data_IF_186852445763
#
_entry.id   IF_186852445763
#
_cell.length_a   1.000
_cell.length_b   1.000
_cell.length_c   1.000
_cell.angle_alpha   90.00
_cell.angle_beta   90.00
_cell.angle_gamma   90.00
#
_symmetry.space_group_name_H-M   'P 1'
#
loop_
_entity.id
_entity.type
_entity.pdbx_description
1 polymer ?
#
# COMPACT_ATOMS: atom_id res chain seq x y z
N UNK A 1 14.69 -16.49 12.29
CA UNK A 1 14.47 -14.99 12.23
C UNK A 1 14.01 -14.91 10.78
N UNK A 2 12.76 -13.95 10.74
CA UNK A 2 12.71 -13.48 9.24
C UNK A 2 12.94 -12.03 9.21
N UNK A 3 13.60 -11.87 8.10
CA UNK A 3 14.19 -10.44 7.16
C UNK A 3 13.00 -9.62 6.58
N UNK A 4 12.77 -8.42 7.29
CA UNK A 4 11.15 -7.53 6.67
C UNK A 4 12.19 -6.43 6.08
N UNK A 5 11.99 -6.27 4.77
CA UNK A 5 12.47 -5.03 4.39
C UNK A 5 11.09 -3.92 3.74
N UNK A 6 10.91 -2.80 4.04
CA UNK A 6 9.75 -1.65 3.68
C UNK A 6 10.90 -0.63 2.94
N UNK A 7 10.15 -0.53 1.39
CA UNK A 7 10.37 1.18 1.19
C UNK A 7 9.74 1.75 0.52
N UNK A 8 9.76 2.92 1.41
CA UNK A 8 8.91 4.33 1.83
C UNK A 8 9.25 5.02 0.84
N UNK A 9 8.02 5.97 0.39
CA UNK A 9 7.96 7.40 -0.84
C UNK A 9 7.52 8.38 0.35
N UNK A 10 8.42 9.27 1.19
CA UNK A 10 7.85 9.95 1.91
C UNK A 10 7.65 11.29 1.69
N UNK A 11 6.34 11.88 2.25
CA UNK A 11 6.11 13.14 2.05
C UNK A 11 5.86 13.59 3.81
N UNK A 12 7.01 14.81 3.59
CA UNK A 12 7.94 15.59 5.02
C UNK A 12 7.09 16.41 5.60
N UNK A 13 5.56 17.14 4.82
CA UNK A 13 5.11 18.35 5.24
C UNK A 13 5.19 18.45 6.54
N UNK A 14 5.30 19.23 7.66
CA UNK A 14 5.05 19.61 9.00
C UNK A 14 6.05 18.41 9.55
N UNK A 15 7.36 18.41 9.30
CA UNK A 15 8.23 17.04 9.83
C UNK A 15 8.45 15.65 9.82
N UNK A 16 7.14 15.22 9.13
CA UNK A 16 7.38 13.51 8.33
C UNK A 16 6.31 13.38 9.22
N UNK A 17 5.79 11.87 8.73
CA UNK A 17 4.83 10.81 9.21
C UNK A 17 5.23 10.45 10.66
N UNK A 18 4.76 10.15 11.67
CA UNK A 18 4.95 9.06 12.43
C UNK A 18 4.62 7.93 11.86
N UNK A 19 5.68 6.18 11.96
CA UNK A 19 5.09 5.20 11.30
C UNK A 19 5.55 4.28 12.75
N UNK A 20 4.22 3.57 12.65
CA UNK A 20 4.54 2.30 13.51
C UNK A 20 4.77 0.98 12.88
N UNK A 21 5.55 0.08 12.83
CA UNK A 21 5.50 -1.12 11.83
C UNK A 21 5.74 -2.35 12.89
N UNK A 22 4.73 -3.30 13.08
CA UNK A 22 4.28 -4.10 13.84
C UNK A 22 3.82 -5.16 13.54
N UNK A 23 4.23 -6.46 14.59
CA UNK A 23 3.40 -7.72 14.07
C UNK A 23 2.73 -8.30 15.18
N UNK A 24 1.79 -9.21 15.19
CA UNK A 24 0.66 -9.65 15.94
C UNK A 24 1.74 -9.94 17.44
N UNK A 25 2.77 -10.43 17.36
CA UNK A 25 4.11 -10.29 18.60
C UNK A 25 4.81 -9.16 19.23
N UNK A 26 5.18 -8.33 18.39
CA UNK A 26 6.05 -7.27 18.42
C UNK A 26 6.14 -5.73 18.01
N UNK A 27 6.09 -4.64 18.54
CA UNK A 27 6.99 -3.72 18.06
C UNK A 27 7.67 -3.51 17.25
N UNK A 28 8.29 -3.11 15.52
CA UNK A 28 9.45 -3.58 15.27
C UNK A 28 10.28 -2.36 15.27
N UNK A 29 8.98 -1.07 15.20
CA UNK A 29 9.54 0.22 15.03
C UNK A 29 8.03 0.98 15.39
N UNK A 30 8.63 2.64 15.59
CA UNK A 30 7.43 3.19 16.34
C UNK A 30 8.38 4.52 16.47
N UNK A 31 8.61 5.09 15.28
CA UNK A 31 9.42 6.60 15.34
C UNK A 31 8.91 7.82 13.77
N UNK A 32 9.23 8.97 14.18
CA UNK A 32 9.12 9.57 12.91
C UNK A 32 9.92 9.56 11.59
N UNK A 33 9.69 9.44 10.27
CA UNK A 33 10.59 9.28 9.42
C UNK A 33 10.11 10.71 8.79
N UNK A 34 11.55 11.32 8.95
CA UNK A 34 11.66 12.78 8.81
C UNK A 34 12.25 13.68 7.35
N UNK A 35 13.05 12.52 6.88
CA UNK A 35 13.33 12.40 5.25
C UNK A 35 12.45 12.42 4.47
N UNK A 36 12.23 13.41 3.41
CA UNK A 36 11.27 13.42 2.17
C UNK A 36 11.77 12.43 1.28
N UNK A 37 11.46 11.71 0.58
CA UNK A 37 11.84 10.76 -0.34
C UNK A 37 11.53 9.30 -0.33
N UNK A 38 12.58 8.36 -0.85
CA UNK A 38 12.49 7.06 -0.46
C UNK A 38 13.48 6.97 0.52
N UNK A 39 12.94 5.75 1.77
CA UNK A 39 13.06 5.48 2.85
C UNK A 39 13.35 4.08 2.65
N UNK A 40 14.19 3.65 3.61
CA UNK A 40 13.97 2.14 4.03
C UNK A 40 13.71 1.48 5.32
N UNK A 41 12.63 0.78 5.52
CA UNK A 41 13.24 0.25 6.63
C UNK A 41 13.44 -1.40 7.03
N UNK A 42 14.02 -1.76 7.70
CA UNK A 42 15.11 -3.01 7.67
C UNK A 42 14.65 -3.98 9.74
N UNK A 43 14.35 -4.80 9.29
CA UNK A 43 14.20 -5.60 11.16
C UNK A 43 13.99 -6.95 10.53
N UNK A 44 14.37 -7.67 11.78
CA UNK A 44 15.10 -9.22 12.10
C UNK A 44 13.53 -9.53 13.10
N UNK A 45 12.93 -10.35 12.67
CA UNK A 45 12.29 -10.55 13.95
C UNK A 45 11.86 -12.41 13.74
N UNK A 46 10.86 -12.46 15.17
CA UNK A 46 10.38 -13.97 15.19
C UNK A 46 8.54 -13.78 14.29
N UNK A 47 8.99 -13.60 13.49
CA UNK A 47 7.57 -13.77 12.41
C UNK A 47 6.27 -15.05 13.15
N UNK A 48 5.06 -14.60 13.55
CA UNK A 48 4.52 -16.03 13.67
C UNK A 48 3.49 -16.35 12.53
N UNK A 49 3.34 -17.51 11.70
CA UNK A 49 2.17 -17.95 10.85
C UNK A 49 0.92 -18.45 11.28
N UNK A 50 -0.07 -18.46 10.89
CA UNK A 50 -0.52 -17.37 10.08
C UNK A 50 -0.26 -15.98 11.17
N UNK A 51 -0.78 -14.39 10.40
CA UNK A 51 -0.42 -13.58 10.76
C UNK A 51 0.05 -12.39 10.29
N UNK A 52 -0.21 -11.14 10.84
CA UNK A 52 -0.27 -10.15 10.39
C UNK A 52 1.13 -9.20 10.50
N UNK A 53 1.61 -8.40 9.18
CA UNK A 53 2.17 -7.53 9.44
C UNK A 53 1.33 -6.18 9.18
N UNK A 54 1.62 -4.93 10.08
CA UNK A 54 0.88 -4.19 9.88
C UNK A 54 1.67 -2.63 10.35
N UNK A 55 1.78 -2.30 9.32
CA UNK A 55 1.99 -0.94 8.66
C UNK A 55 0.99 0.41 9.59
N UNK A 56 1.35 1.33 10.33
CA UNK A 56 0.55 2.29 10.90
C UNK A 56 1.35 3.29 10.40
N UNK A 57 0.08 4.65 9.89
CA UNK A 57 0.44 6.04 9.62
C UNK A 57 -0.33 6.39 11.52
N UNK A 58 0.31 7.31 12.25
CA UNK A 58 -0.18 8.15 13.35
C UNK A 58 0.28 9.42 13.51
N UNK A 59 -0.32 10.19 14.24
CA UNK A 59 -0.17 11.69 14.84
C UNK A 59 -0.32 12.88 13.98
N UNK A 60 -1.04 12.24 12.59
CA UNK A 60 -1.48 13.21 11.75
C UNK A 60 -2.42 14.29 11.96
N UNK A 61 -2.05 15.58 12.36
CA UNK A 61 -3.21 16.55 12.12
C UNK A 61 -3.97 16.95 10.84
N UNK A 62 -4.72 16.49 10.47
CA UNK A 62 -5.44 16.68 9.12
C UNK A 62 -6.07 18.22 8.65
N UNK A 63 -5.74 19.06 9.93
CA UNK A 63 -6.10 20.22 9.96
C UNK A 63 -5.08 21.49 9.50
N UNK A 64 -3.39 20.81 9.23
CA UNK A 64 -2.33 21.03 9.76
C UNK A 64 -1.48 20.72 8.49
N UNK A 65 -1.40 19.51 8.43
CA UNK A 65 -0.62 18.31 8.17
C UNK A 65 -0.42 18.11 6.68
N UNK A 66 -1.53 18.66 5.86
CA UNK A 66 -2.34 18.84 4.03
C UNK A 66 -2.13 20.10 3.89
N UNK A 67 -1.47 19.93 2.82
CA UNK A 67 -1.37 21.80 2.27
C UNK A 67 -2.39 21.39 0.94
N UNK A 68 -3.51 22.30 1.00
CA UNK A 68 -4.42 22.36 -0.27
C UNK A 68 -4.02 23.67 -0.95
N UNK A 69 -4.10 23.51 -2.41
CA UNK A 69 -3.94 24.35 -3.31
C UNK A 69 -5.13 25.09 -3.13
N UNK A 70 -5.69 26.33 -3.90
CA UNK A 70 -7.05 27.25 -4.39
C UNK A 70 -8.07 26.29 -5.30
N UNK A 71 -7.42 25.58 -5.99
CA UNK A 71 -8.22 24.85 -6.60
C UNK A 71 -8.75 23.27 -5.55
N UNK A 72 -8.61 23.26 -4.32
CA UNK A 72 -9.15 22.03 -3.71
C UNK A 72 -8.22 21.01 -3.83
N UNK A 73 -7.13 21.16 -4.61
CA UNK A 73 -5.93 19.68 -4.84
C UNK A 73 -4.32 19.93 -3.60
N UNK A 74 -4.62 18.56 -3.46
CA UNK A 74 -3.48 18.36 -2.70
C UNK A 74 -1.89 18.73 -2.82
N UNK A 75 -1.48 19.45 -2.54
CA UNK A 75 -0.18 20.11 -3.01
C UNK A 75 0.92 19.71 -2.26
N UNK A 76 0.77 19.48 -1.14
CA UNK A 76 1.92 18.55 0.02
C UNK A 76 1.44 17.94 1.30
N UNK A 77 1.59 17.31 1.35
CA UNK A 77 1.40 15.81 2.46
C UNK A 77 2.23 15.61 3.46
N UNK A 78 1.68 15.21 4.36
CA UNK A 78 2.31 14.64 5.58
C UNK A 78 1.98 12.88 5.07
N UNK A 79 2.32 12.09 4.62
CA UNK A 79 2.19 10.82 4.32
C UNK A 79 3.14 10.12 4.14
N UNK A 80 2.99 8.49 3.10
CA UNK A 80 3.65 8.02 2.56
C UNK A 80 2.60 7.11 1.93
N UNK A 81 3.85 6.30 0.64
CA UNK A 81 3.67 5.95 0.13
C UNK A 81 4.45 4.14 -0.05
N UNK A 82 3.58 2.90 0.05
CA UNK A 82 4.64 1.82 0.28
C UNK A 82 4.82 1.11 -0.90
N UNK A 83 6.28 1.57 -1.40
CA UNK A 83 6.89 0.92 -2.75
C UNK A 83 7.15 -0.57 -2.85
N UNK A 84 7.47 -1.05 -1.59
CA UNK A 84 7.29 -2.60 -1.81
C UNK A 84 7.68 -3.35 -0.18
N UNK A 85 7.46 -4.33 -0.03
CA UNK A 85 7.35 -5.18 0.83
C UNK A 85 8.27 -5.97 0.89
N UNK A 86 9.31 -6.47 1.15
CA UNK A 86 9.96 -7.59 1.09
C UNK A 86 10.10 -8.13 2.62
N UNK A 87 9.68 -9.84 3.15
CA UNK A 87 9.50 -10.63 3.41
C UNK A 87 10.11 -11.98 3.38
N UNK A 88 11.39 -12.10 4.20
CA UNK A 88 12.77 -12.82 3.33
C UNK A 88 12.78 -12.69 2.27
N UNK A 89 12.45 -14.11 1.03
CA UNK A 89 12.44 -13.80 -0.30
C UNK A 89 11.22 -13.11 -1.31
N UNK A 90 10.34 -13.13 -0.61
CA UNK A 90 8.56 -12.84 -0.85
C UNK A 90 8.89 -11.21 -1.27
N UNK A 91 8.68 -10.71 -2.51
CA UNK A 91 8.74 -9.88 -2.24
C UNK A 91 7.09 -8.90 -3.06
N UNK A 92 5.99 -8.19 -2.31
CA UNK A 92 5.61 -7.61 -2.76
C UNK A 92 5.38 -5.97 -3.60
N UNK A 93 4.71 -6.07 -4.38
CA UNK A 93 5.00 -4.46 -4.98
C UNK A 93 3.57 -4.08 -6.08
N UNK A 94 3.35 -5.27 -6.76
CA UNK A 94 2.03 -4.54 -7.41
C UNK A 94 0.66 -5.51 -6.28
N UNK A 95 1.23 -6.43 -5.42
CA UNK A 95 0.13 -6.48 -4.53
C UNK A 95 -0.05 -5.96 -3.59
N UNK A 96 0.38 -5.13 -2.97
CA UNK A 96 0.24 -3.71 -1.94
C UNK A 96 -1.07 -3.30 -2.16
N UNK A 97 -1.68 -3.03 -3.46
CA UNK A 97 -2.95 -2.45 -3.57
C UNK A 97 -4.23 -3.04 -3.63
N UNK A 98 -4.00 -4.64 -2.92
CA UNK A 98 -4.91 -5.38 -2.75
C UNK A 98 -5.28 -5.51 -0.99
N UNK A 99 -3.79 -4.75 -0.57
CA UNK A 99 -4.09 -5.13 1.15
C UNK A 99 -5.37 -3.75 2.08
N UNK A 100 -5.68 -4.11 2.78
CA UNK A 100 -6.92 -3.55 3.66
C UNK A 100 -6.04 -2.10 4.17
N UNK A 101 -6.49 -0.80 3.98
CA UNK A 101 -5.72 0.38 4.56
C UNK A 101 -6.92 0.96 5.49
N UNK A 102 -7.05 0.59 6.48
CA UNK A 102 -8.27 0.60 7.87
C UNK A 102 -8.01 2.65 8.13
N UNK A 103 -8.81 3.33 7.67
CA UNK A 103 -8.24 4.73 8.82
C UNK A 103 -8.47 4.55 10.40
N UNK A 104 -8.47 5.38 10.94
CA UNK A 104 -8.98 5.70 12.41
C UNK A 104 -10.66 5.84 13.08
N UNK A 105 -10.93 6.11 11.54
CA UNK A 105 -12.78 6.18 11.49
C UNK A 105 -13.02 4.49 10.94
N UNK A 106 -12.50 3.75 11.18
CA UNK A 106 -12.41 2.42 10.61
C UNK A 106 -12.67 2.28 9.12
N UNK A 107 -12.97 3.33 8.77
CA UNK A 107 -13.26 3.78 6.82
C UNK A 107 -12.31 2.69 6.07
N UNK A 108 -12.96 1.88 5.39
CA UNK A 108 -11.43 0.71 4.84
C UNK A 108 -11.63 1.76 2.99
N UNK A 109 -10.25 2.23 2.97
CA UNK A 109 -9.32 2.67 1.60
C UNK A 109 -8.97 1.75 1.27
N UNK A 110 -9.82 0.97 -0.51
CA UNK A 110 -9.35 0.30 -1.71
C UNK A 110 -8.53 1.05 -2.18
N UNK A 111 -7.20 0.03 -3.04
CA UNK A 111 -6.84 0.19 -4.16
C UNK A 111 -5.87 1.20 -4.25
N UNK A 112 -5.09 1.15 -3.09
CA UNK A 112 -4.33 2.21 -2.83
C UNK A 112 -3.03 1.34 -1.53
N UNK A 113 -2.05 2.49 -1.69
CA UNK A 113 -0.76 1.77 -1.00
C UNK A 113 0.00 3.35 -0.36
N UNK A 114 -0.99 4.48 -0.54
CA UNK A 114 -0.76 5.52 0.14
C UNK A 114 -1.69 5.89 1.57
N UNK A 115 -0.63 5.91 2.21
CA UNK A 115 -1.27 6.42 3.85
C UNK A 115 -0.83 8.41 4.16
N UNK A 116 -2.25 8.54 3.38
CA UNK A 116 -2.47 9.89 3.99
C UNK A 116 -3.27 10.67 5.21
N UNK A 117 -3.89 9.14 5.47
CA UNK A 117 -4.86 9.90 6.80
C UNK A 117 -3.82 8.56 8.30
N UNK A 118 -4.36 9.08 8.89
CA UNK A 118 -4.05 7.93 10.43
C UNK A 118 -4.72 6.55 10.20
N UNK A 119 -4.29 5.77 10.47
CA UNK A 119 -4.34 4.12 9.94
C UNK A 119 -3.65 3.16 9.69
N UNK A 120 -4.12 1.98 9.78
CA UNK A 120 -3.34 0.95 9.70
C UNK A 120 -3.89 -0.02 8.34
N UNK A 121 -2.48 0.19 7.13
CA UNK A 121 -2.43 -0.84 6.56
C UNK A 121 -1.97 -2.04 6.73
N UNK A 122 -2.65 -3.01 6.34
CA UNK A 122 -2.74 -4.81 6.71
C UNK A 122 -1.97 -6.02 5.85
N UNK A 123 -1.04 -6.20 6.29
CA UNK A 123 -0.39 -7.52 5.27
C UNK A 123 -1.06 -8.66 6.20
N UNK A 124 -1.93 -9.24 5.85
CA UNK A 124 -3.00 -10.54 6.02
C UNK A 124 -1.72 -11.72 5.79
N UNK A 125 -1.11 -12.33 6.21
CA UNK A 125 -0.68 -13.56 6.02
C UNK A 125 -1.65 -14.41 6.63
N UNK A 126 -2.13 -15.29 5.78
CA UNK A 126 -3.47 -15.82 6.38
C UNK A 126 -3.06 -17.73 6.07
N UNK A 127 -1.85 -17.91 5.24
CA UNK A 127 -1.03 -19.51 5.39
C UNK A 127 -0.46 -19.59 6.51
N UNK A 128 -0.09 -20.65 6.99
CA UNK A 128 0.97 -21.64 7.78
C UNK A 128 2.29 -21.22 7.24
N UNK A 129 2.31 -21.14 6.47
CA UNK A 129 3.69 -21.12 5.08
C UNK A 129 4.14 -19.76 4.05
N UNK A 130 5.08 -19.10 4.51
CA UNK A 130 4.99 -17.87 3.79
C UNK A 130 4.97 -17.82 2.10
N UNK A 131 5.63 -18.87 1.50
CA UNK A 131 5.87 -19.56 0.28
C UNK A 131 4.77 -19.38 -0.37
N UNK A 132 3.70 -20.59 0.01
CA UNK A 132 2.62 -20.82 0.20
C UNK A 132 1.46 -19.09 -0.28
N UNK A 133 1.51 -18.66 0.72
CA UNK A 133 0.17 -17.43 0.53
C UNK A 133 1.28 -16.35 -0.80
N UNK A 134 2.61 -16.46 -1.04
CA UNK A 134 3.15 -15.50 -1.66
C UNK A 134 2.86 -16.08 -2.89
N UNK A 135 2.83 -17.39 -3.13
CA UNK A 135 2.63 -18.18 -4.42
C UNK A 135 1.06 -17.92 -5.05
N UNK A 136 0.27 -17.34 -3.96
CA UNK A 136 -1.68 -17.09 -3.95
C UNK A 136 -1.71 -15.95 -4.83
N UNK A 137 -0.84 -15.00 -4.22
CA UNK A 137 -0.80 -13.62 -4.71
C UNK A 137 -0.19 -13.56 -6.05
N UNK A 138 0.81 -13.85 -6.47
CA UNK A 138 1.61 -14.22 -7.88
C UNK A 138 0.52 -15.10 -8.72
N UNK A 139 -0.14 -15.99 -8.65
CA UNK A 139 -1.42 -16.77 -9.06
C UNK A 139 -2.46 -15.84 -9.38
N UNK A 140 -2.72 -14.62 -8.27
CA UNK A 140 -3.89 -13.92 -8.81
C UNK A 140 -3.63 -12.80 -9.67
N UNK A 141 -2.20 -12.07 -9.52
CA UNK A 141 -1.74 -11.00 -10.41
C UNK A 141 -1.91 -11.58 -11.68
N UNK A 142 -1.48 -12.92 -12.09
CA UNK A 142 -1.37 -13.85 -12.95
C UNK A 142 -2.67 -13.96 -14.22
N UNK A 143 -3.69 -14.54 -13.26
CA UNK A 143 -4.85 -14.52 -13.60
C UNK A 143 -5.65 -13.09 -13.96
N UNK A 144 -5.46 -12.31 -13.23
CA UNK A 144 -5.80 -10.72 -13.47
C UNK A 144 -5.36 -10.43 -14.65
N UNK A 145 -3.92 -10.35 -15.12
CA UNK A 145 -3.05 -10.26 -16.20
C UNK A 145 -3.94 -10.70 -17.70
N UNK A 146 -3.92 -11.64 -17.44
CA UNK A 146 -4.86 -12.68 -18.47
C UNK A 146 -6.54 -12.18 -19.26
N UNK A 147 -6.57 -11.82 -18.05
CA UNK A 147 -8.16 -10.53 -17.94
C UNK A 147 -7.83 -9.45 -18.96
N UNK A 148 -6.31 -8.60 -19.31
CA UNK A 148 -5.73 -8.14 -19.85
C UNK A 148 -5.99 -8.89 -21.37
N UNK A 149 -6.78 -9.43 -22.24
CA UNK A 149 -6.67 -10.55 -22.62
C UNK A 149 -6.16 -8.96 -24.33
N UNK A 150 -5.35 -9.61 -24.68
CA UNK A 150 -4.66 -9.05 -26.20
C UNK A 150 -5.32 -8.74 -26.77
N UNK A 151 -6.63 -9.71 -27.31
CA UNK A 151 -7.26 -9.58 -28.34
C UNK A 151 -8.30 -8.38 -27.97
N UNK A 152 -9.07 -8.08 -26.80
CA UNK A 152 -10.07 -6.99 -26.14
C UNK A 152 -9.21 -5.62 -26.75
N UNK A 153 -7.78 -5.83 -26.30
CA UNK A 153 -7.29 -4.62 -26.55
C UNK A 153 -7.11 -3.88 -27.76
N UNK A 154 -6.52 -5.65 -28.77
CA UNK A 154 -6.30 -5.17 -30.26
C UNK A 154 -7.87 -4.89 -30.74
N UNK A 155 -9.35 -5.24 -30.30
CA UNK A 155 -10.53 -4.82 -30.75
C UNK A 155 -10.32 -3.83 -30.41
N UNK A 156 -10.35 -2.83 -29.65
CA UNK A 156 -10.26 -1.32 -29.28
C UNK A 156 -9.55 -0.69 -30.20
N UNK A 157 -8.06 -1.07 -30.35
CA UNK A 157 -7.56 0.09 -30.91
C UNK A 157 -7.36 -0.38 -32.43
N UNK A 158 -7.54 -1.50 -32.87
CA UNK A 158 -7.76 -1.48 -34.21
C UNK A 158 -9.13 -2.24 -34.85
N UNK A 159 -9.87 -2.45 -34.24
CA UNK A 159 -11.28 -2.71 -35.16
C UNK A 159 -12.44 -1.70 -34.59
N UNK A 160 -11.97 -0.44 -33.70
CA UNK A 160 -13.09 0.71 -33.78
C UNK A 160 -14.17 0.70 -33.60
N UNK A 161 -14.68 -0.02 -32.38
CA UNK A 161 -15.93 -0.08 -31.78
C UNK A 161 -15.65 1.07 -31.03
N UNK A 162 -15.80 2.51 -30.75
CA UNK A 162 -16.05 3.58 -29.71
C UNK A 162 -17.43 3.44 -29.61
N UNK A 163 -17.31 2.97 -28.12
CA UNK A 163 -18.71 2.86 -27.61
C UNK A 163 -19.06 4.34 -27.54
N UNK A 164 -19.84 4.82 -28.25
CA UNK A 164 -20.58 5.77 -28.12
C UNK A 164 -21.90 5.64 -26.98
N UNK A 165 -21.59 6.02 -26.00
CA UNK A 165 -22.62 5.51 -24.71
C UNK A 165 -22.98 6.89 -25.12
N UNK A 166 -24.62 6.93 -26.11
CA UNK A 166 -25.17 8.04 -26.32
C UNK A 166 -25.59 8.74 -24.79
N UNK A 167 -25.82 9.83 -24.60
CA UNK A 167 -26.16 10.77 -24.05
C UNK A 167 -27.64 11.09 -24.28
N UNK A 168 -28.41 9.81 -23.74
CA UNK A 168 -30.11 10.48 -23.80
C UNK A 168 -29.99 11.73 -23.06
N UNK A 169 -30.78 13.40 -22.76
CA UNK A 169 -31.00 14.08 -22.50
C UNK A 169 -31.49 13.81 -21.36
#
# INVERSE_FOLDING_TARGET
MTSINIALDVKNYNEGPCIKVYTDSEILFDDRVKEKGLCNLSFETELVLPGNLTIEHHGKNMKIDTKVGSDGNILDDKGFCIKNVKIDECLLVHELFKFKYITETGAVVKNTNYLGFNGKFIIDIDKGDLYEWYSGWQKSLASTQELFSFDKFRKEIFDGESNHDKVVY
#
